data_IF_076345699135
#
_entry.id   IF_076345699135
#
_cell.length_a   1.000
_cell.length_b   1.000
_cell.length_c   1.000
_cell.angle_alpha   90.00
_cell.angle_beta   90.00
_cell.angle_gamma   90.00
#
_symmetry.space_group_name_H-M   'P 1'
#
loop_
_entity.id
_entity.type
_entity.pdbx_description
1 polymer ?
#
# COMPACT_ATOMS: atom_id res chain seq x y z
N UNK A 1 -26.41 39.21 66.99
CA UNK A 1 -25.38 38.75 67.89
C UNK A 1 -25.69 37.21 67.81
N UNK A 2 -24.77 36.23 67.22
CA UNK A 2 -24.69 34.95 67.59
C UNK A 2 -25.47 33.85 66.25
N UNK A 3 -25.13 33.63 64.62
CA UNK A 3 -24.22 32.77 64.62
C UNK A 3 -24.74 31.09 64.60
N UNK A 4 -24.11 30.75 62.99
CA UNK A 4 -23.95 28.72 63.11
C UNK A 4 -25.05 28.78 61.95
N UNK A 5 -24.44 28.26 61.02
CA UNK A 5 -24.12 27.05 60.01
C UNK A 5 -24.69 25.89 60.33
N UNK A 6 -25.11 25.13 60.00
CA UNK A 6 -25.51 23.89 59.90
C UNK A 6 -25.37 23.20 58.13
N UNK A 7 -24.32 22.13 58.53
CA UNK A 7 -24.39 21.22 57.20
C UNK A 7 -25.27 20.17 57.39
N UNK A 8 -26.30 19.10 56.13
CA UNK A 8 -25.67 17.74 55.80
C UNK A 8 -26.69 17.30 54.94
N UNK A 9 -25.76 17.27 54.34
CA UNK A 9 -26.47 15.35 53.19
C UNK A 9 -27.17 15.55 52.11
N UNK A 10 -26.74 15.87 51.13
CA UNK A 10 -27.76 15.10 50.22
C UNK A 10 -27.57 13.20 49.85
N UNK A 11 -28.73 12.98 49.87
CA UNK A 11 -28.24 11.39 49.83
C UNK A 11 -28.82 11.36 47.94
N UNK A 12 -27.61 10.67 47.55
CA UNK A 12 -28.22 10.11 46.24
C UNK A 12 -28.32 8.90 46.64
N UNK A 13 -29.51 8.36 45.98
CA UNK A 13 -29.34 6.58 46.14
C UNK A 13 -29.17 6.08 44.64
N UNK A 14 -28.88 4.84 44.43
CA UNK A 14 -28.70 3.93 43.20
C UNK A 14 -27.34 4.42 42.09
N UNK A 15 -26.30 3.83 42.10
CA UNK A 15 -25.96 2.51 41.82
C UNK A 15 -25.77 2.43 40.01
N UNK A 16 -25.37 2.97 39.19
CA UNK A 16 -24.34 2.08 38.06
C UNK A 16 -22.76 2.34 38.18
N UNK A 17 -22.18 1.49 38.22
CA UNK A 17 -20.99 1.04 37.35
C UNK A 17 -20.35 1.89 36.72
N UNK A 18 -18.48 2.50 37.59
CA UNK A 18 -17.33 2.51 36.93
C UNK A 18 -17.49 2.31 35.31
N UNK A 19 -17.65 3.15 34.58
CA UNK A 19 -16.70 3.08 33.24
C UNK A 19 -15.66 4.33 33.62
N UNK A 20 -14.41 3.79 34.32
CA UNK A 20 -13.44 4.51 33.26
C UNK A 20 -13.01 5.07 31.99
N UNK A 21 -13.41 6.46 31.58
CA UNK A 21 -12.85 6.86 30.42
C UNK A 21 -11.62 6.59 30.71
N UNK A 22 -10.78 6.02 30.81
CA UNK A 22 -9.31 6.09 29.82
C UNK A 22 -9.49 6.14 28.61
N UNK A 23 -9.59 6.86 28.40
CA UNK A 23 -9.61 8.12 27.14
C UNK A 23 -8.11 7.07 26.72
N UNK A 24 -8.29 6.23 26.27
CA UNK A 24 -6.96 5.70 25.26
C UNK A 24 -6.50 6.67 24.28
N UNK A 25 -5.38 7.53 24.72
CA UNK A 25 -5.03 8.20 24.07
C UNK A 25 -4.13 7.35 23.09
N UNK A 26 -5.03 7.04 21.61
CA UNK A 26 -3.97 6.49 20.38
C UNK A 26 -2.92 7.92 20.41
N UNK A 27 -1.90 7.50 20.32
CA UNK A 27 -0.41 8.54 19.99
C UNK A 27 -0.63 7.51 18.70
N UNK A 28 -1.53 8.37 18.00
CA UNK A 28 -0.81 8.60 16.35
C UNK A 28 0.64 9.28 16.47
N UNK A 29 1.48 8.45 16.90
CA UNK A 29 2.73 8.33 16.44
C UNK A 29 2.82 8.79 15.05
N UNK A 30 2.60 9.73 14.40
CA UNK A 30 3.42 10.26 13.10
C UNK A 30 4.93 10.37 13.25
N UNK A 31 5.23 8.66 13.26
CA UNK A 31 6.64 8.33 12.70
C UNK A 31 6.22 8.90 11.14
N UNK A 32 6.86 10.03 11.04
CA UNK A 32 7.21 9.98 8.91
C UNK A 32 8.16 9.43 9.29
N UNK A 33 8.14 7.59 9.01
CA UNK A 33 9.11 6.44 8.86
C UNK A 33 9.50 7.48 7.64
N UNK A 34 11.01 7.92 8.10
CA UNK A 34 11.80 8.45 7.16
C UNK A 34 11.92 7.16 5.64
N UNK A 35 11.05 7.22 4.47
CA UNK A 35 11.17 6.54 3.31
C UNK A 35 12.46 6.47 2.89
N UNK A 36 13.12 5.51 3.24
CA UNK A 36 14.79 4.96 3.03
C UNK A 36 14.01 4.36 1.68
N UNK A 37 13.47 4.81 0.71
CA UNK A 37 12.90 3.82 -0.39
C UNK A 37 14.18 2.90 -0.82
N UNK A 38 13.56 1.42 -0.17
CA UNK A 38 14.34 0.58 -0.52
C UNK A 38 14.19 0.46 -2.07
N UNK A 39 15.48 0.68 -2.86
CA UNK A 39 15.36 1.07 -4.22
C UNK A 39 16.62 -0.29 -4.41
N UNK A 40 15.81 -0.95 -4.94
CA UNK A 40 16.84 -2.22 -5.96
C UNK A 40 16.64 -2.90 -7.31
N UNK A 41 17.14 -3.56 -7.85
CA UNK A 41 17.54 -3.69 -9.18
C UNK A 41 17.86 -5.40 -8.80
N UNK A 42 16.49 -5.89 -10.08
CA UNK A 42 16.64 -7.23 -10.43
C UNK A 42 16.78 -7.70 -12.05
N UNK A 43 17.71 -8.30 -12.38
CA UNK A 43 18.16 -8.44 -13.84
C UNK A 43 17.66 -10.03 -14.14
N UNK A 44 16.84 -9.80 -15.44
CA UNK A 44 16.82 -11.13 -15.76
C UNK A 44 16.43 -11.13 -17.83
N UNK A 45 15.97 -12.20 -18.09
CA UNK A 45 15.78 -12.55 -19.57
C UNK A 45 14.08 -12.96 -19.47
N UNK A 46 13.79 -12.35 -20.62
CA UNK A 46 12.09 -12.80 -21.10
C UNK A 46 11.80 -13.96 -21.47
N UNK A 47 11.05 -15.21 -21.01
CA UNK A 47 10.91 -16.08 -21.34
C UNK A 47 9.37 -16.09 -21.99
N UNK A 48 8.29 -15.62 -21.68
CA UNK A 48 7.05 -15.38 -22.53
C UNK A 48 6.57 -13.42 -22.15
N UNK A 49 5.34 -13.32 -23.32
CA UNK A 49 5.04 -12.05 -23.21
C UNK A 49 3.45 -12.37 -23.15
N UNK A 50 2.29 -12.16 -22.43
CA UNK A 50 1.24 -12.68 -22.26
C UNK A 50 0.09 -11.41 -22.61
N UNK A 51 -0.92 -10.79 -23.60
CA UNK A 51 -1.28 -9.64 -23.46
C UNK A 51 -2.21 -9.64 -22.37
N UNK A 52 -2.99 -9.02 -21.94
CA UNK A 52 -3.64 -9.13 -20.14
C UNK A 52 -4.61 -7.63 -20.26
N UNK A 53 -5.97 -8.13 -19.79
CA UNK A 53 -6.62 -6.59 -19.31
C UNK A 53 -6.41 -6.04 -18.16
N UNK A 54 -6.32 -4.64 -18.05
CA UNK A 54 -5.69 -3.99 -17.01
C UNK A 54 -7.16 -3.27 -15.97
N UNK A 55 -8.38 -3.79 -15.44
CA UNK A 55 -9.05 -3.07 -14.82
C UNK A 55 -8.62 -1.82 -13.70
N UNK A 56 -9.27 -0.76 -13.89
CA UNK A 56 -8.85 0.09 -13.35
C UNK A 56 -10.15 0.67 -12.36
N UNK A 57 -9.79 0.36 -10.99
CA UNK A 57 -10.88 0.34 -10.25
C UNK A 57 -11.47 2.10 -10.10
N UNK A 58 -12.77 1.79 -10.87
CA UNK A 58 -13.31 2.91 -11.10
C UNK A 58 -14.00 3.71 -10.36
N UNK A 59 -13.61 5.08 -10.33
CA UNK A 59 -14.29 6.32 -9.68
C UNK A 59 -14.47 7.23 -10.94
N UNK A 60 -14.17 6.64 -12.17
CA UNK A 60 -14.22 7.67 -12.95
C UNK A 60 -14.80 7.61 -14.73
N UNK A 61 -16.09 8.03 -14.74
CA UNK A 61 -17.47 7.60 -15.79
C UNK A 61 -17.02 7.32 -16.94
N UNK A 62 -15.64 7.05 -17.89
CA UNK A 62 -15.99 6.48 -19.05
C UNK A 62 -15.12 5.00 -18.97
N UNK A 63 -16.41 4.57 -18.93
CA UNK A 63 -16.27 2.92 -18.79
C UNK A 63 -15.83 2.28 -20.36
N UNK A 64 -15.45 3.18 -21.16
CA UNK A 64 -14.90 2.10 -22.48
C UNK A 64 -13.88 2.48 -22.59
N UNK A 65 -12.52 2.65 -21.55
CA UNK A 65 -11.22 2.77 -21.71
C UNK A 65 -10.75 1.34 -21.25
N UNK A 66 -10.81 0.27 -22.05
CA UNK A 66 -10.01 -0.70 -21.82
C UNK A 66 -8.38 -0.76 -21.50
N UNK A 67 -7.70 -0.48 -20.81
CA UNK A 67 -6.52 -0.71 -20.27
C UNK A 67 -5.17 -1.41 -21.21
N UNK A 68 -5.34 -2.01 -22.00
CA UNK A 68 -4.16 -3.24 -22.17
C UNK A 68 -3.03 -3.29 -21.90
N UNK A 69 -2.60 -4.24 -21.41
CA UNK A 69 -1.47 -4.54 -20.57
C UNK A 69 -0.05 -6.06 -21.18
N UNK A 70 0.80 -6.06 -20.87
CA UNK A 70 1.31 -7.31 -21.10
C UNK A 70 1.82 -7.98 -19.46
N UNK A 71 1.80 -9.20 -19.32
CA UNK A 71 2.21 -9.93 -18.46
C UNK A 71 3.48 -9.95 -19.20
N UNK A 72 4.51 -10.00 -18.49
CA UNK A 72 5.87 -10.31 -18.67
C UNK A 72 6.69 -11.26 -17.72
N UNK A 73 6.78 -12.82 -18.26
CA UNK A 73 7.24 -13.69 -17.32
C UNK A 73 8.66 -13.71 -16.95
N UNK A 74 9.58 -13.59 -16.57
CA UNK A 74 10.77 -13.00 -16.63
C UNK A 74 11.96 -13.96 -15.51
N UNK A 75 12.85 -14.53 -15.98
CA UNK A 75 13.70 -15.97 -15.54
C UNK A 75 15.28 -14.48 -15.11
N UNK A 76 15.00 -14.11 -13.67
CA UNK A 76 15.71 -13.93 -13.23
C UNK A 76 17.47 -14.66 -13.28
N UNK A 77 18.74 -13.39 -13.58
CA UNK A 77 19.84 -14.44 -13.05
C UNK A 77 20.11 -14.99 -12.18
N UNK A 78 19.28 -15.44 -11.07
CA UNK A 78 19.28 -16.07 -9.94
C UNK A 78 18.89 -17.38 -10.20
N UNK A 79 18.19 -17.62 -11.26
CA UNK A 79 17.40 -18.88 -11.11
C UNK A 79 15.92 -18.70 -11.03
N UNK A 80 15.24 -17.86 -10.25
CA UNK A 80 13.64 -17.55 -10.00
C UNK A 80 13.20 -17.04 -11.09
N UNK A 81 12.10 -17.38 -11.24
CA UNK A 81 11.09 -16.67 -12.10
C UNK A 81 10.02 -15.58 -11.38
N UNK A 82 9.96 -14.49 -12.44
CA UNK A 82 8.75 -13.31 -11.70
C UNK A 82 7.80 -12.98 -12.69
N UNK A 83 6.64 -13.33 -12.48
CA UNK A 83 5.37 -12.15 -13.19
C UNK A 83 4.96 -10.91 -13.38
N UNK A 84 5.62 -9.81 -13.98
CA UNK A 84 5.00 -8.38 -13.51
C UNK A 84 3.90 -8.17 -14.89
N UNK A 85 3.31 -7.48 -14.22
CA UNK A 85 1.85 -6.92 -15.46
C UNK A 85 2.52 -5.68 -15.82
N UNK A 86 2.47 -4.79 -16.71
CA UNK A 86 2.74 -3.98 -17.25
C UNK A 86 1.60 -2.95 -18.30
N UNK A 87 1.45 -2.06 -18.06
CA UNK A 87 0.80 -1.44 -19.13
C UNK A 87 1.66 -1.37 -20.29
N UNK A 88 0.63 -1.80 -21.32
CA UNK A 88 1.46 -0.93 -22.76
C UNK A 88 1.94 -0.14 -23.20
N UNK A 89 3.37 0.19 -23.24
CA UNK A 89 4.05 1.60 -23.10
C UNK A 89 5.28 1.33 -24.88
N UNK A 90 5.94 2.27 -24.65
CA UNK A 90 6.77 2.29 -25.96
C UNK A 90 7.52 1.30 -25.85
N UNK A 91 8.05 0.49 -25.39
CA UNK A 91 8.90 -0.62 -25.46
C UNK A 91 8.40 -1.86 -25.86
N UNK A 92 8.53 -2.36 -27.12
CA UNK A 92 8.34 -3.83 -27.12
C UNK A 92 9.13 -4.94 -27.05
N UNK A 93 9.00 -5.34 -26.43
CA UNK A 93 9.51 -6.04 -25.56
C UNK A 93 9.36 -7.83 -26.20
N UNK A 94 10.48 -8.18 -26.60
CA UNK A 94 10.56 -9.73 -26.78
C UNK A 94 11.04 -11.05 -26.65
N UNK A 95 10.49 -12.27 -26.43
CA UNK A 95 11.25 -13.18 -25.95
C UNK A 95 12.42 -13.41 -25.76
N UNK A 96 13.56 -13.45 -24.90
CA UNK A 96 14.77 -13.51 -25.14
C UNK A 96 15.19 -12.44 -24.63
N UNK A 97 14.94 -11.25 -24.89
CA UNK A 97 15.48 -9.15 -23.88
C UNK A 97 15.58 -9.56 -22.71
N UNK A 98 16.89 -9.44 -22.72
CA UNK A 98 17.32 -8.98 -21.20
C UNK A 98 17.08 -7.67 -20.79
N UNK A 99 16.47 -8.06 -19.66
CA UNK A 99 15.63 -6.79 -18.72
C UNK A 99 16.12 -6.65 -17.34
N UNK A 100 15.92 -5.32 -16.68
CA UNK A 100 15.87 -5.36 -15.51
C UNK A 100 14.85 -4.75 -14.92
N UNK A 101 14.38 -4.87 -13.90
CA UNK A 101 13.42 -4.47 -13.35
C UNK A 101 13.89 -3.90 -11.80
N UNK A 102 13.56 -2.63 -11.84
CA UNK A 102 13.78 -1.55 -10.64
C UNK A 102 12.54 -1.45 -9.95
N UNK A 103 12.83 -1.90 -8.10
CA UNK A 103 11.95 -2.32 -7.60
C UNK A 103 12.10 -0.96 -6.70
N UNK A 104 11.34 0.27 -6.86
CA UNK A 104 10.42 1.29 -5.44
C UNK A 104 10.01 0.99 -5.01
N UNK A 105 9.58 0.44 -3.83
CA UNK A 105 8.75 0.29 -2.41
C UNK A 105 7.95 -0.77 -3.14
N UNK A 106 6.62 -0.29 -3.38
CA UNK A 106 5.00 -1.01 -3.94
C UNK A 106 5.55 -1.37 -5.62
N UNK A 107 6.23 -0.74 -6.13
CA UNK A 107 6.49 -0.30 -7.92
C UNK A 107 7.25 -0.97 -7.97
N UNK A 108 6.71 -1.69 -9.33
CA UNK A 108 8.33 -2.47 -10.52
C UNK A 108 8.22 -1.61 -11.30
N UNK A 109 9.16 -1.19 -12.43
CA UNK A 109 9.31 -0.97 -13.90
C UNK A 109 10.22 -1.84 -14.44
N UNK A 110 9.73 -2.46 -15.50
CA UNK A 110 10.65 -3.04 -16.72
C UNK A 110 11.57 -2.61 -17.46
N UNK A 111 12.70 -2.60 -17.14
CA UNK A 111 13.43 -1.31 -18.64
C UNK A 111 14.44 -2.60 -19.54
N UNK A 112 14.86 -2.44 -20.54
CA UNK A 112 15.60 -3.13 -21.35
C UNK A 112 17.16 -2.60 -20.28
N UNK A 113 17.41 -4.30 -20.48
CA UNK A 113 19.03 -4.02 -20.08
C UNK A 113 20.22 -3.97 -21.21
N UNK A 114 20.98 -2.83 -21.06
CA UNK A 114 22.35 -2.95 -21.88
C UNK A 114 23.03 -4.34 -21.94
#
# INVERSE_FOLDING_TARGET
MISNYWSTTIKHKESLLFIFFIISSCSINSNKESSYSNKYTVYGTILNITEVKIEEDSLNDNKDKINKGVELLIQTTKGTSISIVQKIDKNNFVSGDKVMIIKLNNRSRVIPSK
#
